data_IF_320711334059
#
_entry.id   IF_320711334059
#
_cell.length_a   1.000
_cell.length_b   1.000
_cell.length_c   1.000
_cell.angle_alpha   90.00
_cell.angle_beta   90.00
_cell.angle_gamma   90.00
#
_symmetry.space_group_name_H-M   'P 1'
#
loop_
_entity.id
_entity.type
_entity.pdbx_description
1 polymer ?
#
# COMPACT_ATOMS: atom_id res chain seq x y z
N UNK A 1 8.55 21.06 2.34
CA UNK A 1 8.58 19.77 0.61
C UNK A 1 10.38 18.65 1.15
N UNK A 2 11.83 19.40 1.41
CA UNK A 2 12.69 19.19 1.58
C UNK A 2 12.84 18.14 2.90
N UNK A 3 11.96 18.54 3.93
CA UNK A 3 12.25 18.05 5.34
C UNK A 3 11.14 16.12 5.10
N UNK A 4 9.71 16.82 4.12
CA UNK A 4 9.02 15.12 3.96
C UNK A 4 9.62 14.28 2.92
N UNK A 5 10.88 14.81 2.35
CA UNK A 5 11.58 14.08 1.34
C UNK A 5 12.47 13.31 2.75
N UNK A 6 13.15 13.61 3.26
CA UNK A 6 14.20 12.92 3.94
C UNK A 6 13.66 11.82 5.07
N UNK A 7 12.47 12.60 5.69
CA UNK A 7 11.71 11.35 6.53
C UNK A 7 11.56 10.26 5.92
N UNK A 8 11.02 10.50 4.61
CA UNK A 8 10.22 9.14 3.86
C UNK A 8 11.35 8.40 3.24
N UNK A 9 12.61 9.14 2.72
CA UNK A 9 13.49 8.25 2.19
C UNK A 9 14.48 7.45 3.51
N UNK A 10 14.07 7.87 4.81
CA UNK A 10 14.17 7.33 5.94
C UNK A 10 13.93 6.36 6.13
N UNK A 11 12.67 6.37 6.44
CA UNK A 11 11.86 5.22 6.65
C UNK A 11 12.23 4.07 5.54
N UNK A 12 12.15 4.18 4.26
CA UNK A 12 12.16 3.45 3.20
C UNK A 12 13.71 2.83 3.06
N UNK A 13 15.01 3.34 3.64
CA UNK A 13 15.79 2.95 3.90
C UNK A 13 16.13 2.19 5.11
N UNK A 14 15.37 2.71 6.38
CA UNK A 14 15.46 1.66 7.56
C UNK A 14 14.77 0.26 7.03
N UNK A 15 13.36 0.13 6.29
CA UNK A 15 13.24 -0.57 6.54
C UNK A 15 13.84 -1.71 5.36
N UNK A 16 14.70 -1.09 4.17
CA UNK A 16 15.59 -2.19 3.27
C UNK A 16 16.22 -2.99 3.83
N UNK A 17 17.24 -1.68 5.00
CA UNK A 17 18.39 -2.22 6.13
C UNK A 17 17.54 -3.20 6.93
N UNK A 18 16.96 -3.52 7.24
CA UNK A 18 16.46 -4.55 8.33
C UNK A 18 15.84 -5.47 7.72
N UNK A 19 15.32 -5.71 6.16
CA UNK A 19 15.47 -6.41 5.58
C UNK A 19 16.23 -7.41 5.13
N UNK A 20 17.36 -7.12 5.36
CA UNK A 20 18.64 -7.34 4.87
C UNK A 20 18.77 -7.23 3.36
N UNK A 21 17.77 -6.95 2.67
CA UNK A 21 17.97 -6.44 1.13
C UNK A 21 19.43 -5.27 0.96
N UNK A 22 20.29 -5.96 0.67
CA UNK A 22 21.21 -5.03 -0.20
C UNK A 22 20.64 -3.27 -0.79
N UNK A 23 20.88 -2.59 0.02
CA UNK A 23 20.62 -1.15 -1.19
C UNK A 23 22.00 -1.44 -1.83
N UNK A 24 21.73 -0.65 -3.26
CA UNK A 24 22.41 -0.77 -3.87
C UNK A 24 23.36 -1.86 -4.91
N UNK A 25 22.48 -2.93 -5.00
CA UNK A 25 23.32 -4.21 -5.69
C UNK A 25 21.94 -4.50 -6.98
N UNK A 26 20.73 -3.77 -6.94
CA UNK A 26 19.82 -4.10 -7.38
C UNK A 26 19.38 -2.87 -8.50
N UNK A 27 18.91 -2.74 -9.34
CA UNK A 27 18.48 -2.22 -10.11
C UNK A 27 16.94 -1.36 -9.64
N UNK A 28 16.15 -0.53 -9.79
CA UNK A 28 14.86 -0.43 -9.55
C UNK A 28 13.81 -1.18 -10.45
N UNK A 29 14.79 -1.86 -11.82
CA UNK A 29 13.80 -2.62 -12.77
C UNK A 29 13.88 -4.09 -12.05
N UNK A 30 15.17 -4.73 -11.60
CA UNK A 30 15.40 -6.26 -10.65
C UNK A 30 14.04 -6.51 -9.75
N UNK A 31 14.02 -5.06 -9.10
CA UNK A 31 12.89 -4.95 -7.88
C UNK A 31 11.18 -5.20 -8.47
N UNK A 32 11.44 -4.84 -9.78
CA UNK A 32 9.76 -4.67 -10.56
C UNK A 32 9.33 -2.87 -10.14
N UNK A 33 9.82 -2.51 -9.67
CA UNK A 33 9.70 -1.00 -9.10
C UNK A 33 9.22 -0.11 -10.50
N UNK A 34 8.63 0.46 -10.99
CA UNK A 34 8.37 1.62 -11.76
C UNK A 34 9.37 2.55 -11.34
N UNK A 35 9.62 3.36 -13.10
CA UNK A 35 10.77 4.45 -12.98
C UNK A 35 10.11 5.79 -12.01
N UNK A 36 9.03 6.27 -11.82
CA UNK A 36 8.76 7.04 -10.89
C UNK A 36 7.60 6.65 -9.62
N UNK A 37 8.22 5.54 -8.96
CA UNK A 37 6.79 5.18 -8.22
C UNK A 37 6.16 5.42 -7.36
N UNK A 38 4.67 5.82 -7.10
CA UNK A 38 3.79 6.14 -6.69
C UNK A 38 3.63 5.05 -4.96
N UNK A 39 4.09 5.81 -3.78
CA UNK A 39 3.85 4.94 -2.66
C UNK A 39 2.58 5.22 -2.39
N UNK A 40 1.78 3.95 -1.77
CA UNK A 40 0.53 3.86 -1.38
C UNK A 40 0.24 3.34 -0.11
N UNK A 41 0.17 4.06 0.71
CA UNK A 41 -0.85 3.56 2.10
C UNK A 41 -1.94 2.46 2.23
N UNK A 42 -1.61 1.71 2.70
CA UNK A 42 -3.35 0.45 2.36
C UNK A 42 -3.40 -0.06 3.69
N UNK A 43 -4.66 -0.39 3.97
CA UNK A 43 -5.11 -1.01 5.15
C UNK A 43 -5.64 -2.01 4.89
N UNK A 44 -5.26 -3.14 5.19
CA UNK A 44 -5.61 -4.36 5.01
C UNK A 44 -6.46 -4.94 6.52
N UNK A 45 -7.93 -4.45 6.44
CA UNK A 45 -9.08 -4.95 7.41
C UNK A 45 -8.36 -4.82 9.14
N UNK A 46 -8.44 -3.60 9.81
CA UNK A 46 -8.34 -3.50 11.00
C UNK A 46 -6.83 -3.36 11.89
N UNK A 47 -6.85 -3.64 12.88
CA UNK A 47 -5.74 -3.48 13.39
C UNK A 47 -5.85 -5.18 14.33
N UNK A 48 -4.57 -5.74 14.22
CA UNK A 48 -4.14 -7.03 15.04
C UNK A 48 -3.69 -7.99 14.56
N UNK A 49 -4.32 -9.50 14.40
CA UNK A 49 -4.39 -10.52 13.62
C UNK A 49 -5.53 -10.62 12.83
N UNK A 50 -5.57 -10.89 12.05
CA UNK A 50 -7.03 -10.71 11.12
C UNK A 50 -6.55 -11.37 10.03
N UNK A 51 -7.49 -12.33 9.61
CA UNK A 51 -7.85 -13.48 8.64
C UNK A 51 -7.37 -12.57 7.51
N UNK A 52 -7.87 -11.51 7.04
CA UNK A 52 -7.61 -11.01 5.65
C UNK A 52 -6.35 -10.47 5.75
N UNK A 53 -6.01 -9.49 6.16
CA UNK A 53 -4.58 -9.71 6.34
C UNK A 53 -3.44 -10.15 6.33
N UNK A 54 -3.77 -11.33 7.18
CA UNK A 54 -2.63 -12.75 6.80
C UNK A 54 -2.79 -13.62 5.69
N UNK A 55 -3.95 -13.29 5.08
CA UNK A 55 -4.46 -13.70 4.02
C UNK A 55 -3.84 -13.11 2.64
N UNK A 56 -3.71 -11.87 3.32
CA UNK A 56 -3.19 -11.05 1.97
C UNK A 56 -1.28 -11.18 1.88
N UNK A 57 -0.89 -11.12 3.46
CA UNK A 57 0.57 -11.80 3.13
C UNK A 57 1.21 -12.74 2.89
N UNK A 58 -0.04 -13.50 2.88
CA UNK A 58 0.70 -15.18 2.64
C UNK A 58 0.34 -15.62 0.96
N UNK A 59 -0.56 -14.64 0.18
CA UNK A 59 -0.80 -14.49 -0.95
C UNK A 59 -0.21 -13.89 -1.88
N UNK A 60 0.27 -12.94 -1.15
CA UNK A 60 0.85 -11.52 -2.52
C UNK A 60 -0.10 -10.90 -3.28
N UNK A 61 -0.69 -10.34 -2.41
CA UNK A 61 -1.85 -9.65 -2.99
C UNK A 61 -2.20 -8.53 -1.71
N UNK A 62 -3.15 -7.47 -1.86
CA UNK A 62 -3.86 -6.65 -1.16
C UNK A 62 -5.01 -6.71 -1.87
N UNK A 63 -6.03 -6.81 -0.72
CA UNK A 63 -7.54 -6.61 -0.81
C UNK A 63 -8.25 -5.74 -0.18
N UNK A 64 -8.90 -4.81 -1.05
CA UNK A 64 -10.21 -3.81 -0.36
C UNK A 64 -11.53 -3.97 -0.63
N UNK A 65 -12.42 -3.44 0.20
CA UNK A 65 -14.09 -3.15 0.53
C UNK A 65 -14.40 -2.18 -0.18
N UNK A 66 -15.67 -2.06 -0.26
CA UNK A 66 -16.60 -1.01 -1.05
C UNK A 66 -17.33 -2.23 -2.23
N UNK A 67 -18.19 -3.46 -1.74
CA UNK A 67 -18.62 -4.63 -2.37
C UNK A 67 -19.95 -4.17 -2.71
N UNK A 68 -20.53 -3.51 -1.86
CA UNK A 68 -21.68 -3.11 -2.51
C UNK A 68 -22.05 -2.36 -3.59
N UNK A 69 -20.64 -1.67 -4.14
CA UNK A 69 -21.05 -1.11 -5.16
C UNK A 69 -20.90 -2.00 -6.24
N UNK A 70 -20.73 -3.32 -6.24
CA UNK A 70 -20.38 -4.43 -7.21
C UNK A 70 -19.30 -4.28 -8.20
N UNK A 71 -19.09 -5.20 -8.81
CA UNK A 71 -17.54 -5.33 -9.41
C UNK A 71 -17.50 -3.85 -10.68
N UNK A 72 -18.63 -3.63 -11.14
CA UNK A 72 -18.51 -2.72 -12.20
C UNK A 72 -18.49 -1.19 -11.46
N UNK A 73 -17.77 -0.60 -11.71
CA UNK A 73 -17.67 0.78 -10.85
C UNK A 73 -18.39 2.05 -12.26
N UNK A 74 -19.35 3.06 -11.74
CA UNK A 74 -19.65 3.84 -12.94
C UNK A 74 -19.14 5.14 -11.98
N UNK A 75 -19.75 6.04 -13.39
CA UNK A 75 -19.72 7.56 -13.04
C UNK A 75 -20.99 7.72 -12.31
N UNK A 76 -22.33 6.58 -12.39
CA UNK A 76 -23.24 6.86 -11.79
C UNK A 76 -23.50 6.91 -10.22
N UNK A 77 -22.68 6.23 -9.91
CA UNK A 77 -22.27 5.49 -8.62
C UNK A 77 -22.21 6.65 -7.74
N UNK A 78 -23.10 6.39 -6.75
CA UNK A 78 -22.94 7.14 -5.42
C UNK A 78 -21.67 7.23 -4.47
N UNK A 79 -21.07 7.44 -4.79
CA UNK A 79 -20.00 7.50 -3.56
C UNK A 79 -19.57 8.37 -1.87
N UNK A 80 -20.74 8.98 -2.39
CA UNK A 80 -20.51 10.42 -1.38
C UNK A 80 -20.28 9.84 0.22
N UNK A 81 -20.94 8.88 0.31
CA UNK A 81 -21.68 8.67 2.28
C UNK A 81 -20.30 7.48 2.52
N UNK A 82 -19.56 7.49 2.30
CA UNK A 82 -18.14 6.42 2.81
C UNK A 82 -16.78 6.44 2.29
N UNK A 83 -17.04 7.69 1.69
CA UNK A 83 -15.16 7.98 1.11
C UNK A 83 -14.86 6.92 -0.24
N UNK A 84 -15.81 5.85 -0.76
CA UNK A 84 -15.76 5.38 -1.64
C UNK A 84 -14.77 5.53 -2.80
N UNK A 85 -15.35 6.64 -3.52
CA UNK A 85 -14.88 7.24 -4.65
C UNK A 85 -13.47 8.03 -4.37
N UNK A 86 -13.28 8.04 -3.53
CA UNK A 86 -11.20 8.78 -3.43
C UNK A 86 -10.72 7.18 -3.35
N UNK A 87 -11.35 5.80 -2.51
CA UNK A 87 -10.68 4.84 -2.41
C UNK A 87 -10.23 4.02 -3.61
N UNK A 88 -11.57 3.84 -4.42
CA UNK A 88 -11.44 3.08 -5.59
C UNK A 88 -11.02 3.81 -6.30
N UNK A 89 -11.12 5.02 -6.49
CA UNK A 89 -10.18 5.52 -7.97
C UNK A 89 -8.80 5.85 -7.85
N UNK A 90 -8.33 5.67 -6.41
CA UNK A 90 -7.26 5.26 -6.08
C UNK A 90 -6.57 4.13 -6.55
N UNK A 91 -7.47 3.25 -6.31
CA UNK A 91 -7.14 1.75 -6.39
C UNK A 91 -7.54 1.14 -7.92
N UNK A 92 -8.18 1.59 -8.59
CA UNK A 92 -8.74 1.14 -10.07
C UNK A 92 -7.62 1.96 -11.18
N UNK A 93 -7.70 3.43 -10.61
CA UNK A 93 -6.95 4.50 -11.86
C UNK A 93 -5.90 4.84 -11.48
N UNK A 94 -5.63 5.22 -10.51
CA UNK A 94 -4.63 5.97 -9.91
C UNK A 94 -2.83 5.09 -9.55
N UNK A 95 -3.50 3.92 -8.65
CA UNK A 95 -2.42 2.87 -8.68
C UNK A 95 -1.66 2.16 -9.91
N UNK A 96 -0.75 1.94 -10.06
CA UNK A 96 0.06 1.23 -11.34
C UNK A 96 0.98 0.33 -10.94
N UNK A 97 1.13 -0.44 -11.69
CA UNK A 97 1.75 -1.61 -11.56
C UNK A 97 3.73 -1.07 -11.41
N UNK A 98 4.42 -1.56 -10.87
CA UNK A 98 5.48 -1.05 -10.39
C UNK A 98 5.53 -0.19 -9.37
N UNK A 99 4.42 0.35 -8.36
CA UNK A 99 4.58 1.46 -7.77
C UNK A 99 4.32 0.51 -5.89
N UNK A 100 5.02 1.47 -5.00
CA UNK A 100 5.25 0.91 -3.65
C UNK A 100 3.50 0.79 -2.88
N UNK A 101 3.77 -0.23 -2.72
CA UNK A 101 2.48 -0.57 -1.32
C UNK A 101 3.24 -0.39 0.11
N UNK A 102 2.65 0.21 1.62
CA UNK A 102 2.86 -0.09 2.34
C UNK A 102 1.82 -0.29 3.23
N UNK A 103 1.57 -1.30 3.81
CA UNK A 103 0.28 -2.42 4.85
C UNK A 103 0.42 -1.46 6.15
N UNK A 104 -0.28 -1.18 6.65
CA UNK A 104 -0.94 -0.67 7.99
C UNK A 104 -1.79 -1.11 8.30
N UNK A 105 -1.19 -1.65 9.60
CA UNK A 105 -3.00 -1.95 10.50
C UNK A 105 -3.15 -1.20 11.28
N UNK A 106 -2.60 -0.08 11.12
CA UNK A 106 -3.19 0.84 12.20
C UNK A 106 -2.71 2.44 11.68
N UNK A 107 -2.90 3.44 12.32
CA UNK A 107 -2.61 4.93 11.59
C UNK A 107 -1.08 5.19 12.24
N UNK A 108 -0.62 4.29 13.09
CA UNK A 108 0.75 4.35 13.34
C UNK A 108 2.00 3.63 12.88
N UNK A 109 1.05 1.97 12.67
CA UNK A 109 2.14 0.94 12.48
C UNK A 109 2.54 0.22 10.71
N UNK A 110 3.41 0.14 10.31
CA UNK A 110 3.51 -0.51 9.18
C UNK A 110 4.29 -1.64 9.32
N UNK A 111 3.46 -2.61 8.68
CA UNK A 111 3.58 -4.08 8.76
C UNK A 111 4.17 -4.83 8.01
N UNK A 112 4.25 -3.97 6.66
CA UNK A 112 5.01 -4.82 5.16
C UNK A 112 5.25 -3.45 4.36
N UNK A 113 6.16 -4.04 2.81
CA UNK A 113 6.47 -2.85 1.89
C UNK A 113 6.08 -3.93 0.59
N UNK A 114 5.69 -3.91 -0.40
CA UNK A 114 5.63 -4.88 -1.18
C UNK A 114 5.11 -3.68 -2.47
N UNK A 115 5.42 -4.18 -3.82
CA UNK A 115 5.18 -4.22 -5.18
C UNK A 115 3.82 -4.14 -5.59
N UNK A 116 3.48 -3.59 -6.47
CA UNK A 116 2.15 -3.93 -7.23
C UNK A 116 2.78 -4.26 -8.66
N UNK A 117 2.15 -5.86 -8.55
CA UNK A 117 2.49 -6.32 -9.51
C UNK A 117 1.23 -6.72 -10.59
N UNK A 118 0.15 -6.49 -10.42
CA UNK A 118 -1.00 -7.06 -11.15
C UNK A 118 -1.90 -5.44 -11.62
N UNK A 119 -3.02 -5.76 -12.14
CA UNK A 119 -3.85 -5.05 -12.49
C UNK A 119 -5.22 -5.17 -10.93
N UNK A 120 -6.35 -4.06 -11.04
CA UNK A 120 -7.10 -4.74 -10.31
C UNK A 120 -8.04 -5.66 -10.67
N UNK A 121 -8.22 -6.46 -9.78
CA UNK A 121 -9.54 -7.89 -10.32
C UNK A 121 -10.38 -7.95 -9.06
N UNK A 122 -11.95 -8.52 -9.33
CA UNK A 122 -13.26 -8.54 -8.50
C UNK A 122 -13.16 -10.07 -8.40
N UNK A 123 -12.96 -10.88 -7.28
CA UNK A 123 -13.13 -12.26 -6.81
C UNK A 123 -14.27 -12.64 -5.59
N UNK A 124 -15.17 -12.79 -6.32
CA UNK A 124 -16.61 -13.35 -5.96
C UNK A 124 -16.69 -14.41 -4.95
N UNK A 125 -15.52 -15.14 -4.89
CA UNK A 125 -15.19 -16.20 -3.94
C UNK A 125 -14.83 -16.05 -2.32
N UNK A 126 -14.45 -14.78 -2.19
CA UNK A 126 -14.73 -13.96 -1.20
C UNK A 126 -15.65 -13.26 -0.40
N UNK A 127 -16.29 -14.00 0.74
CA UNK A 127 -17.12 -12.99 1.55
C UNK A 127 -17.17 -11.71 1.79
N UNK A 128 -16.09 -11.04 1.41
CA UNK A 128 -15.63 -9.83 2.17
C UNK A 128 -14.23 -9.21 1.17
N UNK A 129 -14.01 -8.02 0.93
CA UNK A 129 -12.74 -7.67 0.03
C UNK A 129 -12.86 -8.13 -0.92
N UNK A 130 -13.54 -8.23 -2.01
CA UNK A 130 -13.66 -8.63 -3.33
C UNK A 130 -12.30 -8.13 -4.15
N UNK A 131 -12.39 -7.06 -4.34
CA UNK A 131 -11.45 -6.30 -5.08
C UNK A 131 -9.93 -6.44 -4.54
N UNK A 132 -9.04 -7.25 -5.35
CA UNK A 132 -7.91 -7.23 -5.38
C UNK A 132 -6.81 -7.03 -5.88
N UNK A 133 -5.77 -6.59 -5.78
CA UNK A 133 -4.45 -6.49 -6.82
C UNK A 133 -3.42 -7.39 -6.28
N UNK A 134 -2.80 -8.23 -7.01
CA UNK A 134 -1.57 -8.32 -6.57
C UNK A 134 -0.16 -7.98 -6.70
N UNK A 135 0.56 -7.92 -5.60
CA UNK A 135 1.74 -7.39 -5.34
C UNK A 135 2.76 -8.58 -4.77
N UNK A 136 4.00 -7.86 -4.94
CA UNK A 136 5.46 -8.92 -4.18
C UNK A 136 5.42 -8.04 -3.03
N UNK A 137 5.53 -8.96 -1.50
CA UNK A 137 5.94 -8.09 -0.29
C UNK A 137 7.34 -8.25 -0.39
N UNK A 138 7.78 -7.58 -0.63
CA UNK A 138 9.79 -7.31 -0.02
C UNK A 138 9.90 -7.32 1.15
N UNK A 139 9.34 -6.96 1.95
CA UNK A 139 9.49 -7.09 3.70
C UNK A 139 8.18 -7.66 3.97
N UNK A 140 7.92 -8.31 5.56
CA UNK A 140 6.54 -8.54 5.90
C UNK A 140 7.02 -8.55 7.68
N UNK A 141 6.52 -8.74 8.50
CA UNK A 141 6.18 -8.30 9.83
C UNK A 141 7.04 -7.84 10.34
N UNK A 142 7.11 -6.23 9.76
CA UNK A 142 8.08 -5.17 10.24
C UNK A 142 7.88 -4.71 11.71
N UNK A 143 6.39 -4.65 11.77
CA UNK A 143 5.62 -4.09 13.47
C UNK A 143 6.68 -2.76 13.46
N UNK A 144 6.43 -1.61 12.66
CA UNK A 144 7.70 -0.53 13.14
C UNK A 144 6.31 0.92 12.96
N UNK A 145 6.82 1.74 14.30
CA UNK A 145 5.70 2.77 14.83
C UNK A 145 6.58 3.69 13.72
N UNK A 146 5.25 4.30 12.53
CA UNK A 146 5.58 5.40 12.10
C UNK A 146 5.38 6.43 12.51
N UNK A 147 5.02 6.60 13.45
CA UNK A 147 4.81 7.86 14.34
C UNK A 147 6.21 9.17 14.07
N UNK A 148 7.11 8.19 14.63
CA UNK A 148 8.87 8.33 14.79
C UNK A 148 9.65 8.92 13.82
N UNK A 149 9.08 8.41 12.76
CA UNK A 149 9.77 9.06 11.35
C UNK A 149 8.71 9.91 10.37
N UNK A 150 8.03 9.83 10.65
CA UNK A 150 6.68 10.83 10.58
C UNK A 150 6.34 12.07 11.03
N UNK A 151 7.67 12.86 11.61
CA UNK A 151 7.64 13.93 11.94
C UNK A 151 6.57 13.86 13.15
N UNK A 152 6.39 12.82 14.29
CA UNK A 152 5.16 12.94 15.20
C UNK A 152 3.57 12.71 14.68
N UNK A 153 3.67 12.22 13.57
CA UNK A 153 1.92 12.65 12.56
C UNK A 153 1.95 11.09 12.75
N UNK A 154 0.52 10.65 13.03
CA UNK A 154 -0.18 9.28 12.67
C UNK A 154 0.05 9.26 10.99
N UNK A 155 -0.26 7.77 10.44
CA UNK A 155 -1.07 8.58 8.88
C UNK A 155 -2.42 8.48 9.10
N UNK A 156 -3.03 9.10 7.95
CA UNK A 156 -4.65 8.65 7.05
C UNK A 156 -5.15 7.38 7.89
N UNK A 157 -6.55 7.42 8.02
CA UNK A 157 -7.32 6.20 8.51
C UNK A 157 -7.81 6.03 7.26
N UNK A 158 -7.70 6.61 5.89
CA UNK A 158 -8.41 6.25 4.61
C UNK A 158 -7.10 4.71 4.02
N UNK A 159 -8.08 3.83 4.03
CA UNK A 159 -8.08 2.57 3.73
C UNK A 159 -7.15 2.03 2.50
N UNK A 160 -7.02 3.35 1.39
CA UNK A 160 -5.85 3.50 0.33
C UNK A 160 -5.40 5.01 0.08
N UNK A 161 -4.47 5.33 0.59
CA UNK A 161 -3.66 6.66 0.60
C UNK A 161 -2.71 6.89 -0.24
N UNK A 162 -2.87 7.46 -1.20
CA UNK A 162 -0.87 8.35 -2.03
C UNK A 162 -0.66 8.92 -0.78
N UNK A 163 0.82 8.57 -0.24
CA UNK A 163 1.96 9.97 -0.11
C UNK A 163 2.38 10.50 -1.06
N UNK A 164 2.36 11.89 -0.17
CA UNK A 164 2.90 12.92 -0.66
C UNK A 164 4.52 13.03 -1.21
N UNK A 165 4.93 12.11 -1.32
CA UNK A 165 6.46 11.88 -1.66
C UNK A 165 6.41 10.75 -2.88
N UNK A 166 7.43 10.77 -3.73
CA UNK A 166 8.09 10.40 -4.18
C UNK A 166 9.13 9.72 -4.24
N UNK A 167 9.44 8.11 -4.16
CA UNK A 167 10.80 6.96 -4.05
C UNK A 167 11.81 8.00 -5.26
N UNK A 168 12.53 8.99 -4.68
CA UNK A 168 13.51 9.63 -5.23
C UNK A 168 14.59 8.51 -5.86
N UNK A 169 15.44 9.04 -6.91
CA UNK A 169 16.40 7.87 -7.64
C UNK A 169 17.52 7.60 -6.59
N UNK A 170 17.23 7.37 -5.24
CA UNK A 170 18.01 6.61 -4.16
C UNK A 170 18.25 5.39 -3.93
N UNK A 171 17.11 4.45 -4.70
CA UNK A 171 16.87 3.29 -4.95
C UNK A 171 17.84 2.50 -5.68
#
# INVERSE_FOLDING_TARGET
>A
REIEYEVHDGIFKAFCDRAGTPIGSGTSADLGIGKSPAIWKVSLEGTGDNPTRTECMQNNHIRIGWDDYGETISDATDYSKDGGRTVLNAFYNRMQIGDIVMSCYSSKTIDAIGVVTGEPEWHDEYQHYKRLRNVQWLVKGINEDIVDFNAGKPMTLSSVYRLSVSVSDAL
#
